data_IF_070753541148
#
_entry.id   IF_070753541148
#
_cell.length_a   1.000
_cell.length_b   1.000
_cell.length_c   1.000
_cell.angle_alpha   90.00
_cell.angle_beta   90.00
_cell.angle_gamma   90.00
#
_symmetry.space_group_name_H-M   'P 1'
#
loop_
_entity.id
_entity.type
_entity.pdbx_description
1 polymer ?
#
# COMPACT_ATOMS: atom_id res chain seq x y z
N UNK A 1 -43.34 2.34 -35.28
CA UNK A 1 -42.45 2.31 -34.52
C UNK A 1 -42.19 2.26 -33.23
N UNK A 2 -42.20 1.26 -32.31
CA UNK A 2 -42.37 1.49 -30.42
C UNK A 2 -41.06 1.65 -30.09
N UNK A 3 -40.50 3.10 -29.59
CA UNK A 3 -39.13 3.21 -28.87
C UNK A 3 -39.28 2.23 -27.87
N UNK A 4 -38.27 1.27 -27.26
CA UNK A 4 -37.77 1.01 -26.42
C UNK A 4 -37.11 1.76 -25.36
N UNK A 5 -37.93 2.27 -24.02
CA UNK A 5 -37.07 2.82 -23.14
C UNK A 5 -35.54 1.92 -22.39
N UNK A 6 -34.36 2.73 -22.28
CA UNK A 6 -33.05 2.48 -21.60
C UNK A 6 -33.48 1.58 -20.63
N UNK A 7 -33.24 0.32 -19.79
CA UNK A 7 -33.43 0.30 -18.45
C UNK A 7 -32.28 0.67 -17.77
N UNK A 8 -32.62 1.72 -17.03
CA UNK A 8 -31.66 2.51 -15.67
C UNK A 8 -31.85 2.00 -14.81
N UNK A 9 -30.58 1.40 -14.40
CA UNK A 9 -29.98 0.67 -12.90
C UNK A 9 -30.22 1.44 -12.31
N UNK A 10 -30.59 1.58 -11.52
CA UNK A 10 -31.17 2.41 -10.29
C UNK A 10 -30.29 2.32 -8.86
N UNK A 11 -29.78 0.88 -8.79
CA UNK A 11 -28.89 0.62 -7.67
C UNK A 11 -27.48 -0.05 -8.23
N UNK A 12 -26.85 0.79 -7.80
CA UNK A 12 -25.36 0.41 -8.17
C UNK A 12 -25.22 -0.53 -6.87
N UNK A 13 -24.49 -1.59 -7.14
CA UNK A 13 -24.27 -2.85 -5.53
C UNK A 13 -23.48 -1.53 -4.26
N UNK A 14 -23.44 -1.75 -3.49
CA UNK A 14 -23.34 -0.61 -2.32
C UNK A 14 -21.43 -0.82 -2.42
N UNK A 15 -20.67 0.16 -2.34
CA UNK A 15 -19.50 0.43 -2.10
C UNK A 15 -18.76 -0.82 -1.35
N UNK A 16 -17.94 -1.50 -1.74
CA UNK A 16 -17.46 -2.67 -1.54
C UNK A 16 -16.43 -2.52 0.04
N UNK A 17 -16.75 -3.63 0.45
CA UNK A 17 -15.84 -4.09 2.41
C UNK A 17 -15.47 -2.78 2.57
N UNK A 18 -15.93 -2.12 3.82
CA UNK A 18 -15.60 -1.33 4.39
C UNK A 18 -14.43 -1.60 4.91
N UNK A 19 -13.30 -0.51 4.50
CA UNK A 19 -12.30 -0.87 4.86
C UNK A 19 -11.44 -0.96 6.24
N UNK A 20 -11.20 -1.75 6.75
CA UNK A 20 -10.92 -1.70 8.59
C UNK A 20 -9.55 -1.07 8.43
N UNK A 21 -9.79 0.08 9.69
CA UNK A 21 -8.28 1.39 9.42
C UNK A 21 -8.08 2.22 8.69
N UNK A 22 -8.51 2.46 7.68
CA UNK A 22 -7.93 3.57 6.46
C UNK A 22 -6.81 4.17 6.93
N UNK A 23 -5.99 3.83 7.88
CA UNK A 23 -4.63 3.91 8.18
C UNK A 23 -3.93 3.29 8.16
N UNK A 24 -2.05 4.11 8.20
CA UNK A 24 -0.99 3.21 8.31
C UNK A 24 -0.95 2.81 9.92
N UNK A 25 -0.51 1.25 10.12
CA UNK A 25 -0.65 0.43 11.30
C UNK A 25 0.51 1.28 11.73
N UNK A 26 1.48 1.53 11.27
CA UNK A 26 3.05 2.14 11.65
C UNK A 26 3.37 3.49 11.35
N UNK A 27 4.11 4.69 11.95
CA UNK A 27 4.29 5.81 11.92
C UNK A 27 5.51 5.34 10.53
N UNK A 28 6.05 6.18 9.46
CA UNK A 28 7.01 6.41 8.99
C UNK A 28 8.71 5.94 9.32
N UNK A 29 8.60 6.61 10.13
CA UNK A 29 9.86 6.46 10.78
C UNK A 29 10.29 5.60 12.18
N UNK A 30 9.37 4.23 12.10
CA UNK A 30 9.20 3.59 12.87
C UNK A 30 10.02 2.47 13.34
N UNK A 31 11.44 2.53 12.92
CA UNK A 31 12.26 1.86 12.78
C UNK A 31 12.33 0.67 14.12
N UNK A 32 12.13 1.13 15.67
CA UNK A 32 12.08 0.22 16.41
C UNK A 32 10.60 -0.32 16.84
N UNK A 33 10.18 -0.29 15.80
CA UNK A 33 8.90 -1.50 16.05
C UNK A 33 9.40 -2.70 15.18
N UNK A 34 10.01 -2.46 14.49
CA UNK A 34 10.62 -3.99 13.84
C UNK A 34 11.91 -3.90 13.39
N UNK A 35 12.60 -3.91 13.75
CA UNK A 35 14.23 -3.56 13.98
C UNK A 35 15.23 -4.51 12.96
N UNK A 36 14.25 -5.79 12.44
CA UNK A 36 15.10 -6.76 11.09
C UNK A 36 14.38 -6.23 9.99
N UNK A 37 13.10 -5.31 9.91
CA UNK A 37 12.90 -5.05 8.35
C UNK A 37 13.49 -3.87 8.61
N UNK A 38 13.83 -2.97 9.79
CA UNK A 38 14.85 -1.56 9.59
C UNK A 38 16.32 -1.92 9.54
N UNK A 39 16.83 -3.39 9.58
CA UNK A 39 18.37 -3.52 9.00
C UNK A 39 17.87 -3.91 8.17
N UNK A 40 16.97 -4.54 7.82
CA UNK A 40 17.12 -5.22 6.06
C UNK A 40 17.24 -3.61 5.38
N UNK A 41 16.33 -3.04 5.46
CA UNK A 41 16.05 -1.61 4.53
C UNK A 41 17.08 -0.90 4.26
N UNK A 42 17.88 -0.85 5.73
CA UNK A 42 19.47 0.03 5.26
C UNK A 42 20.72 -0.79 5.05
N UNK A 43 20.58 -2.01 5.35
CA UNK A 43 21.70 -2.41 5.13
C UNK A 43 21.74 -3.37 3.12
N UNK A 44 20.16 -4.32 2.77
CA UNK A 44 19.72 -4.66 2.05
C UNK A 44 18.07 -3.98 1.31
N UNK A 45 18.38 -2.58 0.54
CA UNK A 45 17.37 -1.69 0.60
C UNK A 45 16.51 -2.55 -0.78
N UNK A 46 17.38 -3.43 -1.56
CA UNK A 46 17.04 -3.85 -3.30
C UNK A 46 16.17 -5.30 -2.72
N UNK A 47 16.85 -6.13 -1.70
CA UNK A 47 16.38 -7.04 -1.14
C UNK A 47 14.58 -6.93 -0.56
N UNK A 48 14.87 -6.17 0.27
CA UNK A 48 13.87 -5.23 0.90
C UNK A 48 12.29 -5.02 -0.46
N UNK A 49 12.96 -4.25 -0.93
CA UNK A 49 11.55 -3.71 -2.46
C UNK A 49 11.31 -4.73 -3.52
N UNK A 50 12.55 -6.21 -3.88
CA UNK A 50 11.80 -7.08 -4.32
C UNK A 50 10.72 -8.06 -3.14
N UNK A 51 10.94 -7.71 -1.61
CA UNK A 51 9.97 -8.84 -1.10
C UNK A 51 8.27 -8.18 -0.95
N UNK A 52 8.95 -7.05 -0.75
CA UNK A 52 7.63 -5.66 -0.87
C UNK A 52 6.68 -5.90 -2.51
N UNK A 53 7.57 -5.80 -3.24
CA UNK A 53 6.81 -6.50 -4.78
C UNK A 53 6.38 -7.73 -4.75
N UNK A 54 6.93 -8.42 -4.59
CA UNK A 54 6.65 -9.72 -4.39
C UNK A 54 5.15 -9.83 -3.28
N UNK A 55 4.95 -9.34 -2.25
CA UNK A 55 4.26 -9.45 -1.09
C UNK A 55 2.77 -8.89 -1.92
N UNK A 56 3.08 -7.94 -2.89
CA UNK A 56 1.88 -7.37 -3.68
C UNK A 56 1.64 -7.85 -5.10
N UNK A 57 2.61 -8.92 -5.30
CA UNK A 57 2.62 -9.72 -6.39
C UNK A 57 2.46 -8.59 -7.86
N UNK A 58 3.54 -7.82 -7.59
CA UNK A 58 4.51 -7.02 -8.44
C UNK A 58 5.75 -7.47 -8.86
N UNK A 59 6.41 -7.30 -9.71
CA UNK A 59 7.80 -7.37 -10.12
C UNK A 59 8.88 -6.39 -9.37
N UNK A 60 9.96 -7.02 -8.94
CA UNK A 60 10.79 -6.55 -8.33
C UNK A 60 11.84 -5.44 -8.36
N UNK A 61 11.79 -4.85 -9.30
CA UNK A 61 12.06 -3.66 -9.87
C UNK A 61 10.98 -2.18 -9.34
N UNK A 62 9.85 -3.07 -9.25
CA UNK A 62 8.84 -2.05 -8.98
C UNK A 62 8.76 -1.37 -7.46
N UNK A 63 9.60 -2.10 -6.77
CA UNK A 63 9.51 -2.22 -5.36
C UNK A 63 9.44 -0.60 -4.69
N UNK A 64 10.29 -0.07 -5.20
CA UNK A 64 10.46 1.10 -4.66
C UNK A 64 10.32 2.36 -5.66
N UNK A 65 9.40 1.78 -6.17
CA UNK A 65 8.53 3.06 -6.83
C UNK A 65 7.92 3.79 -6.32
N UNK A 66 7.08 4.67 -6.68
CA UNK A 66 6.10 5.76 -5.83
C UNK A 66 5.08 5.37 -6.07
N UNK A 67 5.04 4.46 -7.41
CA UNK A 67 3.35 3.15 -7.73
C UNK A 67 3.33 2.50 -6.83
N UNK A 68 4.26 1.70 -6.54
CA UNK A 68 3.91 0.69 -5.00
C UNK A 68 3.45 1.39 -3.98
N UNK A 69 3.88 2.64 -3.29
CA UNK A 69 3.46 3.11 -2.53
C UNK A 69 1.64 3.40 -2.46
N UNK A 70 0.94 4.23 -3.86
CA UNK A 70 0.27 4.78 -3.93
C UNK A 70 -0.98 3.40 -3.97
N UNK A 71 -0.46 1.84 -5.11
CA UNK A 71 -0.98 1.17 -4.65
C UNK A 71 -1.30 0.72 -4.16
N UNK A 72 -0.16 0.39 -2.77
CA UNK A 72 -0.66 -0.23 -1.09
C UNK A 72 -1.78 0.95 -0.49
N UNK A 73 -1.73 2.00 -0.61
CA UNK A 73 -2.56 3.16 -0.12
C UNK A 73 -4.15 2.61 -0.78
N UNK A 74 -4.07 3.13 -2.25
CA UNK A 74 -5.92 2.92 -2.67
C UNK A 74 -6.04 1.58 -2.14
N UNK A 75 -5.51 0.14 -2.53
CA UNK A 75 -5.62 -1.00 -1.94
C UNK A 75 -6.74 -0.99 -0.39
N UNK A 76 -5.94 -0.17 0.46
CA UNK A 76 -6.26 -0.24 1.99
C UNK A 76 -6.53 1.08 2.30
N UNK A 77 -7.14 1.59 1.41
CA UNK A 77 -8.14 2.89 1.60
C UNK A 77 -7.98 4.07 1.99
N UNK A 78 -6.42 3.99 2.26
CA UNK A 78 -5.47 4.92 3.30
C UNK A 78 -5.18 6.42 2.74
N UNK A 79 -5.83 7.02 3.45
CA UNK A 79 -5.93 9.23 2.78
C UNK A 79 -4.60 9.50 2.41
N UNK A 80 -4.65 10.28 1.52
CA UNK A 80 -3.52 11.00 1.24
C UNK A 80 -3.63 10.93 -0.26
N UNK A 81 -2.26 11.84 -0.98
CA UNK A 81 -2.14 11.96 -2.47
C UNK A 81 -0.97 11.51 -2.96
N UNK A 82 -0.98 11.15 -4.24
CA UNK A 82 0.44 11.12 -5.51
C UNK A 82 1.81 11.65 -4.56
N UNK A 83 1.38 13.12 -4.89
CA UNK A 83 2.54 14.25 -4.29
C UNK A 83 3.12 13.93 -2.52
N UNK A 84 2.06 13.32 -1.91
CA UNK A 84 2.49 12.59 -0.68
C UNK A 84 3.45 11.72 -0.55
N UNK A 85 2.58 10.74 -1.71
CA UNK A 85 3.58 9.27 -1.66
C UNK A 85 5.09 9.70 -2.86
N UNK A 86 5.52 11.18 -3.77
CA UNK A 86 6.29 11.43 -4.19
C UNK A 86 7.05 11.86 -2.91
N UNK A 87 6.96 12.88 -2.33
CA UNK A 87 7.63 13.28 -1.47
C UNK A 87 8.03 12.58 0.01
N UNK A 88 7.35 11.28 0.37
CA UNK A 88 8.18 10.51 1.40
C UNK A 88 9.09 9.43 0.95
N UNK A 89 8.48 8.59 -0.56
CA UNK A 89 9.51 7.98 -0.93
C UNK A 89 10.54 8.65 -1.48
N UNK A 90 10.52 9.89 -2.07
CA UNK A 90 12.17 10.96 -2.56
C UNK A 90 12.62 11.00 -0.84
N UNK A 91 12.09 11.86 0.38
CA UNK A 91 12.83 11.98 1.45
C UNK A 91 13.91 11.15 2.37
N UNK A 92 12.80 10.15 2.59
CA UNK A 92 13.19 8.78 3.20
C UNK A 92 12.69 8.02 2.10
N UNK A 93 13.25 7.22 1.12
CA UNK A 93 12.87 5.98 0.68
C UNK A 93 12.97 4.74 1.54
N UNK A 94 14.04 4.62 2.36
CA UNK A 94 14.28 3.84 3.20
C UNK A 94 12.99 3.30 4.29
N UNK A 95 12.71 4.71 5.11
CA UNK A 95 11.61 4.74 5.68
C UNK A 95 10.04 4.27 5.63
N UNK A 96 10.15 4.72 3.84
CA UNK A 96 8.66 4.13 3.23
C UNK A 96 8.71 3.03 2.62
N UNK A 97 9.78 2.34 2.28
CA UNK A 97 9.74 1.54 2.17
C UNK A 97 9.52 -0.06 3.62
N UNK A 98 10.07 0.54 4.40
CA UNK A 98 10.35 -0.57 5.65
C UNK A 98 8.80 -0.50 6.60
N UNK A 99 8.08 0.97 5.81
CA UNK A 99 7.25 1.27 6.49
C UNK A 99 5.69 0.23 5.90
N UNK A 100 5.60 0.08 5.01
CA UNK A 100 4.91 -0.49 3.54
C UNK A 100 5.31 -2.53 3.93
N UNK A 101 6.25 -2.69 4.60
CA UNK A 101 6.75 -3.91 4.44
C UNK A 101 6.20 -4.34 6.04
N UNK A 102 6.36 -3.24 7.20
CA UNK A 102 5.70 -3.66 8.28
C UNK A 102 4.46 -3.52 8.24
N UNK A 103 3.78 -2.81 7.85
CA UNK A 103 2.28 -2.75 7.51
C UNK A 103 1.70 -3.95 7.29
N UNK A 104 2.71 -4.70 5.86
CA UNK A 104 2.05 -5.95 5.07
C UNK A 104 1.99 -7.16 6.43
N UNK A 105 2.89 -7.33 7.29
CA UNK A 105 3.45 -8.17 8.07
C UNK A 105 2.24 -7.96 9.16
N UNK A 106 2.17 -6.88 9.84
CA UNK A 106 0.98 -6.59 10.59
C UNK A 106 -0.44 -6.86 10.03
N UNK A 107 -0.80 -6.80 9.20
CA UNK A 107 -1.72 -6.73 8.00
C UNK A 107 -2.21 -8.26 8.19
N UNK A 108 -0.60 -9.29 7.78
CA UNK A 108 -0.90 -10.70 7.39
C UNK A 108 -1.09 -11.35 9.12
N UNK A 109 -0.40 -10.95 9.84
CA UNK A 109 -0.52 -11.24 11.23
C UNK A 109 -2.47 -11.44 11.50
N UNK A 110 -2.89 -9.99 10.85
CA UNK A 110 -4.07 -10.17 11.55
C UNK A 110 -5.40 -10.98 10.43
N UNK A 111 -4.69 -11.70 9.57
CA UNK A 111 -5.16 -12.15 8.54
C UNK A 111 -6.39 -11.05 7.51
N UNK A 112 -5.83 -10.05 7.62
CA UNK A 112 -6.08 -9.33 6.64
C UNK A 112 -5.51 -8.62 5.32
N UNK A 113 -4.78 -9.16 4.84
CA UNK A 113 -3.88 -8.77 3.86
C UNK A 113 -3.81 -9.61 3.00
#
# INVERSE_FOLDING_TARGET
>A
MQAQSPMVIVTQPGYGPVLQNPNWQTGLCDCFSDCGVCLCGTFCFMCLACQVAADMNECCLCGTSVAMRTLYRTRYGISGSICDDYLVTHCCPQCSLCQIKRDINRRRAMRTF
#
